data_IF_346938740133
#
_entry.id   IF_346938740133
#
_cell.length_a   1.000
_cell.length_b   1.000
_cell.length_c   1.000
_cell.angle_alpha   90.00
_cell.angle_beta   90.00
_cell.angle_gamma   90.00
#
_symmetry.space_group_name_H-M   'P 1'
#
loop_
_entity.id
_entity.type
_entity.pdbx_description
1 polymer ?
#
# COMPACT_ATOMS: atom_id res chain seq x y z
N UNK A 1 -1.45 -30.81 8.42
CA UNK A 1 -0.76 -30.28 7.59
C UNK A 1 -1.43 -29.59 6.58
N UNK A 2 -1.48 -28.38 6.82
CA UNK A 2 -2.50 -27.51 5.97
C UNK A 2 -1.71 -26.86 4.48
N UNK A 3 -2.09 -27.20 3.52
CA UNK A 3 -1.53 -26.52 2.29
C UNK A 3 -0.69 -25.11 2.23
N UNK A 4 0.47 -25.01 1.88
CA UNK A 4 1.25 -23.56 1.53
C UNK A 4 1.62 -23.39 0.37
N UNK A 5 -0.03 -23.25 -0.53
CA UNK A 5 -0.53 -22.85 -1.86
C UNK A 5 -0.54 -21.06 -2.05
N UNK A 6 0.66 -20.55 -2.08
CA UNK A 6 0.22 -19.33 -2.18
C UNK A 6 -0.10 -18.75 -4.08
N UNK A 7 -1.25 -18.18 -3.79
CA UNK A 7 -1.72 -17.89 -5.47
C UNK A 7 -0.73 -16.71 -5.84
N UNK A 8 0.25 -16.57 -5.89
CA UNK A 8 0.99 -15.88 -6.58
C UNK A 8 0.93 -15.11 -8.10
N UNK A 9 1.05 -14.13 -8.39
CA UNK A 9 1.13 -13.74 -9.90
C UNK A 9 1.60 -15.13 -10.50
N UNK A 10 1.15 -15.76 -11.96
CA UNK A 10 2.37 -16.71 -12.75
C UNK A 10 3.34 -15.71 -13.11
N UNK A 11 4.70 -16.44 -12.91
CA UNK A 11 5.99 -16.04 -13.23
C UNK A 11 6.43 -15.68 -14.74
N UNK A 12 5.37 -16.45 -15.60
CA UNK A 12 5.40 -17.09 -16.73
C UNK A 12 4.82 -16.20 -17.98
N UNK A 13 3.92 -15.15 -17.35
CA UNK A 13 3.29 -14.24 -18.18
C UNK A 13 3.00 -12.76 -17.85
N UNK A 14 3.60 -12.11 -18.76
CA UNK A 14 3.41 -10.86 -18.89
C UNK A 14 1.86 -10.22 -18.91
N UNK A 15 1.46 -9.51 -17.77
CA UNK A 15 -0.27 -9.08 -17.32
C UNK A 15 -0.17 -7.74 -17.95
N UNK A 16 -0.94 -7.57 -18.84
CA UNK A 16 -1.14 -6.11 -19.36
C UNK A 16 -2.48 -5.54 -18.37
N UNK A 17 -2.29 -4.15 -18.29
CA UNK A 17 -3.57 -3.70 -17.17
C UNK A 17 -4.61 -4.27 -17.45
N UNK A 18 -5.33 -4.33 -18.88
CA UNK A 18 -6.10 -4.53 -19.01
C UNK A 18 -6.71 -6.06 -17.82
N UNK A 19 -5.70 -7.22 -18.19
CA UNK A 19 -6.03 -8.36 -17.27
C UNK A 19 -6.01 -7.79 -16.08
N UNK A 20 -5.35 -7.08 -15.33
CA UNK A 20 -5.05 -6.51 -14.04
C UNK A 20 -6.08 -5.94 -13.18
N UNK A 21 -6.52 -5.43 -14.54
CA UNK A 21 -8.22 -3.99 -13.89
C UNK A 21 -9.71 -5.33 -14.00
N UNK A 22 -9.51 -5.83 -15.20
CA UNK A 22 -10.51 -7.28 -15.39
C UNK A 22 -10.22 -8.34 -13.59
N UNK A 23 -9.45 -8.82 -13.51
CA UNK A 23 -9.20 -9.65 -12.08
C UNK A 23 -9.67 -8.60 -10.90
N UNK A 24 -9.07 -7.51 -10.96
CA UNK A 24 -9.53 -6.29 -9.86
C UNK A 24 -11.32 -6.18 -9.71
N UNK A 25 -11.63 -6.39 -11.28
CA UNK A 25 -13.44 -6.38 -11.19
C UNK A 25 -14.06 -7.38 -10.79
N UNK A 26 -13.36 -8.30 -11.16
CA UNK A 26 -13.94 -9.96 -10.38
C UNK A 26 -13.91 -10.03 -9.25
N UNK A 27 -13.13 -10.17 -8.95
CA UNK A 27 -12.43 -10.18 -7.51
C UNK A 27 -12.81 -9.82 -6.39
N UNK A 28 -11.89 -8.25 -6.83
CA UNK A 28 -11.99 -7.39 -5.42
C UNK A 28 -10.95 -7.16 -5.44
N UNK A 29 -9.97 -8.24 -6.37
CA UNK A 29 -8.32 -7.63 -5.69
C UNK A 29 -7.73 -8.01 -7.01
N UNK A 30 -6.24 -7.67 -7.53
CA UNK A 30 -5.29 -8.39 -8.58
C UNK A 30 -3.91 -8.48 -7.67
N UNK A 31 -3.44 -9.16 -8.28
CA UNK A 31 -1.86 -9.12 -7.75
C UNK A 31 -0.80 -9.33 -9.28
N UNK A 32 -0.05 -8.04 -9.12
CA UNK A 32 1.14 -8.28 -10.83
C UNK A 32 2.36 -7.97 -10.13
N UNK A 33 3.10 -7.82 -10.80
CA UNK A 33 4.83 -7.78 -10.29
C UNK A 33 5.68 -6.90 -11.74
N UNK A 34 6.87 -6.76 -11.15
CA UNK A 34 7.85 -5.84 -11.64
C UNK A 34 7.91 -6.04 -13.18
N UNK A 35 7.70 -7.03 -13.78
CA UNK A 35 8.08 -7.20 -15.35
C UNK A 35 6.52 -6.61 -15.79
N UNK A 36 5.17 -6.28 -15.63
CA UNK A 36 4.26 -6.34 -15.66
C UNK A 36 3.95 -4.65 -15.60
N UNK A 37 5.21 -3.97 -15.51
CA UNK A 37 4.92 -2.42 -15.15
C UNK A 37 5.92 -1.62 -16.39
N UNK A 38 6.53 -2.41 -17.28
CA UNK A 38 7.48 -2.31 -18.33
C UNK A 38 8.91 -0.76 -17.87
N UNK A 39 8.94 -1.30 -16.22
CA UNK A 39 10.23 0.22 -16.19
C UNK A 39 10.96 0.27 -16.81
N UNK A 40 11.77 1.44 -17.04
CA UNK A 40 12.62 1.87 -17.92
C UNK A 40 13.77 1.39 -16.83
N UNK A 41 15.20 1.59 -17.02
CA UNK A 41 16.70 1.81 -15.78
C UNK A 41 16.69 2.65 -15.15
N UNK A 42 15.70 4.12 -15.19
CA UNK A 42 16.03 5.25 -14.83
C UNK A 42 14.96 4.47 -12.83
N UNK A 43 14.18 4.20 -13.81
CA UNK A 43 13.40 3.32 -12.50
C UNK A 43 13.46 2.80 -11.57
N UNK A 44 14.27 1.90 -12.05
CA UNK A 44 14.59 0.48 -11.53
C UNK A 44 15.57 1.15 -10.27
N UNK A 45 16.63 2.43 -10.64
CA UNK A 45 17.00 3.10 -10.15
C UNK A 45 17.00 3.62 -9.05
N UNK A 46 15.66 4.35 -9.01
CA UNK A 46 14.93 5.10 -8.20
C UNK A 46 13.81 3.91 -7.29
N UNK A 47 14.09 2.82 -7.65
CA UNK A 47 13.60 1.68 -6.52
C UNK A 47 14.84 1.76 -5.46
N UNK A 48 15.86 1.80 -5.91
CA UNK A 48 17.18 1.79 -4.90
C UNK A 48 17.21 3.42 -3.90
N UNK A 49 16.66 4.18 -4.68
CA UNK A 49 16.56 5.41 -3.82
C UNK A 49 15.89 5.46 -2.79
N UNK A 50 14.15 4.37 -2.99
CA UNK A 50 13.10 4.22 -2.16
C UNK A 50 13.60 3.48 -0.85
N UNK A 51 14.30 2.59 -1.23
CA UNK A 51 15.25 1.66 -0.14
C UNK A 51 16.08 2.36 0.69
N UNK A 52 17.17 3.30 0.24
CA UNK A 52 17.56 4.06 1.26
C UNK A 52 16.74 5.19 1.81
N UNK A 53 16.13 5.67 1.25
CA UNK A 53 15.14 6.61 2.49
C UNK A 53 14.25 5.85 3.22
N UNK A 54 13.63 4.56 2.73
CA UNK A 54 13.31 3.82 3.94
C UNK A 54 13.90 3.62 5.39
N UNK A 55 15.31 3.37 5.45
CA UNK A 55 16.39 3.75 6.12
C UNK A 55 16.14 4.15 7.24
N UNK A 56 16.04 5.56 6.89
CA UNK A 56 15.78 6.56 7.59
C UNK A 56 14.65 7.55 8.06
N UNK A 57 13.48 6.13 8.16
CA UNK A 57 12.05 6.95 8.55
C UNK A 57 12.08 6.99 9.90
N UNK A 58 11.18 7.95 10.26
CA UNK A 58 11.28 7.83 11.83
C UNK A 58 10.45 6.89 12.06
N UNK A 59 10.32 6.42 13.65
CA UNK A 59 9.45 5.33 14.15
C UNK A 59 8.07 5.97 13.96
N UNK A 60 7.35 4.99 14.25
CA UNK A 60 5.72 5.70 13.46
C UNK A 60 5.10 5.83 15.32
N UNK A 61 4.61 6.59 15.26
CA UNK A 61 4.21 7.40 16.70
C UNK A 61 2.85 6.77 16.70
N UNK A 62 1.81 5.97 15.59
CA UNK A 62 0.49 5.73 15.70
C UNK A 62 0.92 4.23 15.39
N UNK A 63 1.63 3.74 15.50
CA UNK A 63 2.36 2.41 15.33
C UNK A 63 2.52 1.36 16.47
N UNK A 64 2.30 0.08 16.50
CA UNK A 64 3.23 -0.81 17.32
C UNK A 64 4.68 -1.37 16.31
N UNK A 65 5.68 -1.82 17.57
CA UNK A 65 6.81 -2.90 16.72
C UNK A 65 7.55 -2.46 15.68
N UNK A 66 8.27 -1.89 15.73
CA UNK A 66 9.60 -1.30 14.56
C UNK A 66 9.07 -1.04 13.33
N UNK A 67 7.49 -0.36 13.62
CA UNK A 67 7.21 0.20 12.42
C UNK A 67 8.02 1.30 11.94
N UNK A 68 8.05 2.30 10.34
CA UNK A 68 8.40 3.28 10.44
C UNK A 68 7.75 3.73 9.38
N UNK A 69 7.43 5.16 9.33
CA UNK A 69 6.54 5.59 8.37
C UNK A 69 6.79 6.88 7.39
N UNK A 70 6.60 7.36 6.33
CA UNK A 70 6.25 8.12 5.70
C UNK A 70 4.36 8.43 5.27
N UNK A 71 4.75 9.75 4.82
CA UNK A 71 2.95 9.96 4.36
C UNK A 71 3.48 11.65 3.32
N UNK A 72 2.57 11.47 2.47
CA UNK A 72 2.32 12.04 1.85
C UNK A 72 1.07 12.36 0.89
N UNK A 73 0.34 13.26 0.68
CA UNK A 73 -0.89 13.69 -0.01
C UNK A 73 -1.26 14.45 -1.21
N UNK A 74 -1.63 14.26 -2.48
CA UNK A 74 -1.45 15.18 -3.26
C UNK A 74 -2.73 15.21 -3.98
N UNK A 75 -3.03 16.37 -4.88
CA UNK A 75 -4.58 16.24 -5.32
C UNK A 75 -3.96 15.99 -7.15
N UNK A 76 -4.58 14.60 -7.22
CA UNK A 76 -4.56 14.23 -8.93
C UNK A 76 -5.62 15.34 -9.76
N UNK A 77 -5.31 15.80 -10.70
CA UNK A 77 -6.46 16.58 -11.69
C UNK A 77 -6.13 15.98 -13.21
N UNK A 78 -7.60 15.68 -13.89
CA UNK A 78 -7.45 15.30 -15.31
C UNK A 78 -6.85 16.27 -16.27
N UNK A 79 -7.83 17.92 -15.64
CA UNK A 79 -7.03 18.58 -16.87
C UNK A 79 -6.13 18.81 -17.07
N UNK A 80 -5.03 18.97 -15.98
CA UNK A 80 -3.41 19.25 -16.36
C UNK A 80 -2.52 17.90 -15.92
N UNK A 81 -3.20 16.60 -16.08
CA UNK A 81 -2.61 15.41 -15.79
C UNK A 81 -1.55 15.35 -14.74
N UNK A 82 -1.68 16.39 -13.71
CA UNK A 82 -0.79 16.40 -12.75
C UNK A 82 -1.19 15.71 -11.60
N UNK A 83 -0.54 15.68 -10.42
CA UNK A 83 0.06 15.86 -9.00
C UNK A 83 0.42 17.08 -7.92
N UNK A 84 -0.64 17.51 -7.35
CA UNK A 84 -0.14 18.54 -6.92
C UNK A 84 -0.10 18.42 -5.83
N UNK A 85 1.24 18.27 -5.25
CA UNK A 85 1.87 17.56 -3.80
C UNK A 85 1.43 18.59 -2.85
N UNK A 86 0.47 18.34 -1.70
CA UNK A 86 0.40 19.29 -0.35
C UNK A 86 2.31 19.50 -0.07
N UNK A 87 2.02 21.03 0.24
CA UNK A 87 3.40 21.29 0.37
C UNK A 87 3.61 20.48 2.23
N UNK A 88 2.69 20.37 3.04
CA UNK A 88 2.65 20.10 4.40
C UNK A 88 3.53 21.38 5.71
N UNK A 89 3.87 20.92 6.48
CA UNK A 89 4.16 21.98 7.98
C UNK A 89 5.60 21.93 8.14
N UNK A 90 6.16 22.77 7.58
CA UNK A 90 8.12 22.53 8.19
C UNK A 90 8.25 22.69 9.69
N UNK A 91 9.07 21.76 10.21
CA UNK A 91 9.79 21.64 11.73
C UNK A 91 10.85 22.44 12.04
N UNK A 92 11.31 23.15 13.56
CA UNK A 92 12.06 23.41 13.64
C UNK A 92 13.46 22.78 13.17
N UNK A 93 13.49 21.22 12.92
CA UNK A 93 14.32 20.66 12.66
C UNK A 93 14.96 20.56 11.08
N UNK A 94 14.11 21.28 10.46
CA UNK A 94 14.11 21.20 8.87
C UNK A 94 13.30 19.87 8.89
N UNK A 95 12.38 19.47 9.09
CA UNK A 95 11.83 18.18 8.59
C UNK A 95 10.79 18.47 8.35
N UNK A 96 9.82 18.27 7.53
CA UNK A 96 8.67 18.51 6.88
C UNK A 96 7.02 17.47 7.47
N UNK A 97 6.33 17.76 7.93
CA UNK A 97 5.47 17.33 8.57
C UNK A 97 3.79 17.42 7.32
N UNK A 98 3.10 16.17 7.60
CA UNK A 98 1.64 16.47 7.00
C UNK A 98 0.74 15.64 7.64
N UNK A 99 -0.71 15.82 7.40
CA UNK A 99 -1.38 15.53 8.31
C UNK A 99 -2.24 14.49 7.58
N UNK A 100 -2.77 13.05 8.36
CA UNK A 100 -3.21 12.32 7.88
C UNK A 100 -4.21 12.19 8.40
N UNK A 101 -5.10 11.98 7.86
CA UNK A 101 -6.87 11.64 8.44
C UNK A 101 -7.33 10.40 8.23
N UNK A 102 -7.93 9.35 8.63
CA UNK A 102 -8.82 8.10 8.62
C UNK A 102 -10.05 8.29 9.11
N UNK A 103 -11.00 7.83 8.93
CA UNK A 103 -12.05 7.51 9.57
C UNK A 103 -12.33 6.67 10.83
N UNK A 104 -12.59 6.98 12.08
CA UNK A 104 -12.97 5.59 12.92
C UNK A 104 -13.55 4.76 13.38
N UNK A 105 -14.32 4.54 11.92
CA UNK A 105 -14.72 3.23 11.47
C UNK A 105 -13.35 1.86 10.47
N UNK A 106 -12.52 2.58 10.04
CA UNK A 106 -11.60 1.72 9.86
C UNK A 106 -10.36 2.06 10.50
N UNK A 107 -9.70 2.48 10.98
CA UNK A 107 -9.06 3.12 11.96
C UNK A 107 -9.51 3.06 13.77
N UNK A 108 -9.99 1.70 14.59
CA UNK A 108 -10.54 2.09 15.87
C UNK A 108 -9.92 2.94 17.01
N UNK A 109 -8.68 2.43 16.78
CA UNK A 109 -7.37 2.55 17.58
C UNK A 109 -7.48 4.31 17.85
N UNK A 110 -6.66 4.96 15.97
CA UNK A 110 -6.58 6.32 16.29
C UNK A 110 -7.61 7.33 15.14
N UNK A 111 -8.59 6.71 15.06
CA UNK A 111 -9.98 7.43 13.84
C UNK A 111 -10.12 8.15 14.41
N UNK A 112 -10.63 9.13 13.63
CA UNK A 112 -10.90 10.80 14.28
C UNK A 112 -10.16 11.62 14.86
N UNK A 113 -8.55 11.14 15.17
CA UNK A 113 -7.17 11.81 15.53
C UNK A 113 -7.05 12.00 14.36
N UNK A 114 -5.86 13.54 13.97
CA UNK A 114 -4.95 13.80 13.08
C UNK A 114 -3.74 13.35 13.58
N UNK A 115 -3.35 12.53 12.31
CA UNK A 115 -2.04 11.75 12.66
C UNK A 115 -1.01 12.46 11.95
N UNK A 116 0.03 12.92 12.26
CA UNK A 116 1.72 13.75 11.77
C UNK A 116 2.09 12.77 11.30
N UNK A 117 2.85 12.53 10.56
CA UNK A 117 3.90 12.04 9.50
C UNK A 117 5.07 13.11 8.76
N UNK A 118 5.92 12.37 8.63
CA UNK A 118 7.17 12.83 7.89
C UNK A 118 6.38 13.09 6.67
N UNK A 119 6.60 13.99 5.96
CA UNK A 119 6.49 14.05 4.18
C UNK A 119 7.94 13.66 3.51
N UNK A 120 7.94 13.17 2.50
CA UNK A 120 8.91 13.14 1.62
C UNK A 120 9.46 14.56 0.74
N UNK A 121 10.41 14.22 0.53
CA UNK A 121 11.21 15.17 -0.12
C UNK A 121 10.10 15.88 -1.52
N UNK A 122 9.65 16.65 -2.10
CA UNK A 122 9.67 17.33 -3.27
C UNK A 122 10.87 16.16 -4.67
N UNK A 123 12.18 16.00 -3.75
CA UNK A 123 12.67 14.95 -5.03
C UNK A 123 12.58 13.93 -4.99
N UNK A 124 11.71 12.96 -3.69
CA UNK A 124 11.02 11.91 -4.04
C UNK A 124 10.39 11.48 -4.54
N UNK A 125 9.30 12.56 -4.34
CA UNK A 125 8.02 13.05 -5.03
C UNK A 125 7.87 12.87 -6.36
N UNK A 126 8.85 13.42 -7.21
CA UNK A 126 8.95 13.63 -8.21
C UNK A 126 9.97 12.05 -9.37
N UNK A 127 10.14 11.51 -8.59
CA UNK A 127 11.11 10.25 -9.20
C UNK A 127 9.72 9.68 -9.91
N UNK A 128 10.84 8.80 -11.40
CA UNK A 128 9.69 8.56 -12.29
C UNK A 128 8.96 7.11 -12.05
N UNK A 129 9.74 6.42 -10.98
CA UNK A 129 9.54 5.07 -10.60
C UNK A 129 7.58 5.24 -9.74
N UNK A 130 7.86 6.24 -8.68
CA UNK A 130 6.61 6.63 -8.26
C UNK A 130 5.78 7.17 -8.88
N UNK A 131 6.12 8.17 -9.46
CA UNK A 131 4.97 8.52 -10.87
C UNK A 131 4.01 7.35 -11.05
N UNK A 132 5.20 6.44 -11.78
CA UNK A 132 4.92 5.49 -12.82
C UNK A 132 3.87 4.64 -12.20
N UNK A 133 3.85 4.40 -10.72
CA UNK A 133 3.10 3.47 -9.64
C UNK A 133 1.55 4.12 -9.71
N UNK A 134 2.13 5.55 -9.43
CA UNK A 134 0.56 6.24 -9.19
C UNK A 134 -0.02 6.15 -10.56
N UNK A 135 0.46 6.08 -11.36
CA UNK A 135 -0.48 6.21 -13.28
C UNK A 135 -1.16 5.26 -13.30
N UNK A 136 0.10 4.15 -13.08
CA UNK A 136 -0.22 2.60 -13.20
C UNK A 136 -1.65 2.37 -12.79
N UNK A 137 -1.38 2.37 -10.92
CA UNK A 137 -2.55 1.94 -10.31
C UNK A 137 -3.88 2.94 -10.27
N UNK A 138 -3.77 3.66 -10.67
CA UNK A 138 -5.05 4.72 -11.16
C UNK A 138 -5.32 4.26 -12.17
N UNK A 139 -4.70 3.76 -13.56
CA UNK A 139 -5.16 3.22 -14.89
C UNK A 139 -6.26 2.22 -14.59
N UNK A 140 -5.38 0.89 -13.08
CA UNK A 140 -6.61 0.00 -12.94
C UNK A 140 -7.95 0.02 -12.18
N UNK A 141 -8.26 1.44 -11.74
CA UNK A 141 -9.27 1.31 -10.78
C UNK A 141 -10.60 2.31 -11.41
N UNK A 142 -10.52 2.57 -12.66
CA UNK A 142 -11.70 3.57 -13.64
C UNK A 142 -12.02 4.64 -13.47
N UNK A 143 -11.51 5.54 -11.61
CA UNK A 143 -11.71 6.25 -10.77
C UNK A 143 -11.68 7.38 -12.12
N UNK A 144 -10.23 7.90 -12.99
CA UNK A 144 -10.11 8.58 -13.76
C UNK A 144 -10.92 9.27 -14.95
N UNK A 145 -12.21 7.99 -15.20
CA UNK A 145 -13.32 8.10 -15.99
C UNK A 145 -14.46 9.05 -15.52
N UNK A 146 -14.07 9.30 -13.94
CA UNK A 146 -15.35 9.32 -13.40
C UNK A 146 -15.33 10.43 -12.27
N UNK A 147 -13.88 11.45 -11.71
CA UNK A 147 -14.02 11.54 -11.23
C UNK A 147 -12.76 12.77 -11.93
N UNK A 148 -12.77 14.27 -12.04
CA UNK A 148 -11.93 15.32 -12.49
C UNK A 148 -10.70 15.18 -11.22
N UNK A 149 -11.01 14.96 -10.45
CA UNK A 149 -9.79 15.30 -9.15
C UNK A 149 -10.41 14.34 -7.84
N UNK A 150 -8.70 13.99 -7.47
CA UNK A 150 -8.79 12.98 -6.53
C UNK A 150 -7.84 13.08 -5.63
N UNK A 151 -7.58 13.02 -4.43
CA UNK A 151 -6.84 12.84 -3.68
C UNK A 151 -5.82 11.52 -3.83
N UNK A 152 -4.73 11.89 -3.57
CA UNK A 152 -3.62 10.93 -4.10
C UNK A 152 -2.71 10.63 -2.83
N UNK A 153 -3.40 9.57 -1.84
CA UNK A 153 -2.17 9.45 -0.95
C UNK A 153 -1.22 8.42 -1.11
N UNK A 154 -0.39 8.67 -0.45
CA UNK A 154 1.08 7.75 -0.82
C UNK A 154 1.95 7.64 0.19
N UNK A 155 1.92 6.31 1.20
CA UNK A 155 2.66 5.87 2.44
C UNK A 155 3.76 4.81 1.87
N UNK A 156 4.72 5.55 2.53
CA UNK A 156 5.59 4.42 2.50
C UNK A 156 5.93 3.76 3.88
N UNK A 157 5.97 2.53 4.09
CA UNK A 157 6.18 2.17 5.33
C UNK A 157 7.56 1.11 5.27
N UNK A 158 8.54 1.34 6.09
CA UNK A 158 9.17 0.31 6.62
C UNK A 158 8.71 -0.33 8.12
N UNK A 159 8.62 -1.87 7.85
CA UNK A 159 8.14 -3.07 9.47
C UNK A 159 10.05 -3.12 9.50
N UNK A 160 10.34 -3.17 10.33
CA UNK A 160 11.63 -3.84 11.29
C UNK A 160 10.90 -4.65 12.07
N UNK A 161 11.55 -6.20 12.24
CA UNK A 161 11.44 -7.62 13.08
C UNK A 161 12.77 -7.16 13.99
N UNK A 162 12.57 -7.66 14.78
CA UNK A 162 13.62 -8.02 15.74
C UNK A 162 13.61 -9.60 16.04
N UNK A 163 14.81 -10.44 17.00
CA UNK A 163 14.33 -12.05 17.31
C UNK A 163 13.28 -11.62 18.36
N UNK A 164 12.25 -12.75 18.93
CA UNK A 164 11.12 -12.46 19.20
C UNK A 164 10.61 -10.98 19.54
N UNK A 165 10.63 -9.95 18.45
CA UNK A 165 9.70 -9.01 18.06
C UNK A 165 9.68 -8.95 17.06
N UNK A 166 7.75 -9.12 16.79
CA UNK A 166 7.88 -8.88 15.32
C UNK A 166 6.94 -8.00 15.16
N UNK A 167 7.13 -7.05 13.79
CA UNK A 167 6.36 -6.04 13.59
C UNK A 167 4.96 -6.46 13.02
N UNK A 168 3.84 -5.43 13.17
CA UNK A 168 2.67 -5.88 13.18
C UNK A 168 1.99 -4.61 12.39
N UNK A 169 1.00 -5.00 11.70
CA UNK A 169 0.62 -3.84 11.02
C UNK A 169 -1.13 -3.73 11.90
N UNK A 170 -1.63 -2.30 12.05
CA UNK A 170 -2.73 -1.61 12.58
C UNK A 170 -4.13 -1.41 11.72
N UNK A 171 -4.63 -2.31 11.64
CA UNK A 171 -5.11 -3.05 12.76
C UNK A 171 -4.46 -4.30 12.56
N UNK A 172 -4.98 -5.24 13.55
CA UNK A 172 -4.24 -6.59 13.43
C UNK A 172 -5.11 -7.59 12.89
N UNK A 173 -6.58 -7.64 12.49
CA UNK A 173 -7.01 -8.32 12.11
C UNK A 173 -7.74 -8.24 10.63
N UNK A 174 -8.47 -8.81 10.04
CA UNK A 174 -8.69 -8.54 8.61
C UNK A 174 -9.94 -6.90 8.78
N UNK A 175 -9.47 -6.51 7.87
CA UNK A 175 -10.10 -4.59 8.06
C UNK A 175 -9.96 -4.37 6.55
N UNK A 176 -10.94 -3.42 6.31
CA UNK A 176 -10.86 -2.42 5.27
C UNK A 176 -10.24 -0.80 5.57
N UNK A 177 -9.52 -0.32 4.54
CA UNK A 177 -8.84 1.02 4.95
C UNK A 177 -9.74 2.14 4.63
N UNK A 178 -10.69 2.05 4.33
CA UNK A 178 -11.92 2.83 3.88
C UNK A 178 -11.30 3.85 2.64
N UNK A 179 -10.49 3.60 2.11
CA UNK A 179 -10.67 4.48 0.59
C UNK A 179 -10.33 3.46 -0.67
N UNK A 180 -11.75 4.14 -1.49
CA UNK A 180 -12.32 2.93 -2.79
C UNK A 180 -11.47 1.88 -3.32
N UNK A 181 -10.17 2.23 -3.17
CA UNK A 181 -8.84 1.40 -3.88
C UNK A 181 -7.81 1.76 -2.92
N UNK A 182 -7.06 0.39 -2.88
CA UNK A 182 -5.11 0.89 -2.09
C UNK A 182 -4.56 -0.36 -3.48
N UNK A 183 -3.55 0.52 -3.78
CA UNK A 183 -2.37 -0.54 -4.04
C UNK A 183 -1.41 -0.27 -3.15
N UNK A 184 -0.55 -1.72 -3.14
CA UNK A 184 0.49 -1.85 -2.50
C UNK A 184 1.53 -2.56 -3.42
N UNK A 185 2.59 -1.78 -3.24
CA UNK A 185 3.97 -2.89 -3.96
C UNK A 185 5.12 -2.74 -2.80
N UNK A 186 5.82 -4.08 -3.01
CA UNK A 186 6.90 -4.18 -2.13
C UNK A 186 8.27 -3.77 -2.64
N UNK A 187 8.75 -2.79 -1.88
CA UNK A 187 9.77 -2.28 -2.26
C UNK A 187 11.29 -2.92 -1.60
N UNK A 188 11.45 -4.03 -0.52
CA UNK A 188 12.46 -4.42 -0.03
C UNK A 188 11.77 -5.55 1.03
N UNK A 189 11.98 -6.61 0.96
CA UNK A 189 12.17 -7.61 1.73
C UNK A 189 13.62 -8.98 2.12
N UNK A 190 14.24 -8.71 2.97
CA UNK A 190 15.49 -8.76 3.70
C UNK A 190 14.88 -9.50 5.24
N UNK A 191 15.91 -10.83 5.16
CA UNK A 191 16.09 -11.46 6.69
C UNK A 191 14.71 -11.81 7.30
N UNK A 192 13.32 -11.78 6.72
CA UNK A 192 11.93 -12.13 6.93
C UNK A 192 10.99 -13.20 6.91
N UNK A 193 10.11 -14.04 7.93
CA UNK A 193 9.37 -14.59 7.89
C UNK A 193 7.94 -14.05 7.73
N UNK A 194 6.86 -14.86 7.21
CA UNK A 194 5.85 -14.11 7.37
C UNK A 194 5.37 -12.60 6.73
N UNK A 195 4.48 -11.66 6.52
CA UNK A 195 3.80 -10.58 5.63
C UNK A 195 2.95 -11.49 4.41
N UNK A 196 2.22 -12.34 4.59
CA UNK A 196 1.37 -12.76 3.70
C UNK A 196 0.14 -11.89 3.85
N UNK A 197 -0.23 -12.09 2.80
CA UNK A 197 -2.03 -11.23 2.32
C UNK A 197 -2.64 -12.17 2.61
N UNK A 198 -3.91 -11.88 3.40
CA UNK A 198 -4.91 -12.55 2.92
C UNK A 198 -6.48 -11.89 2.47
N UNK A 199 -6.94 -12.23 1.84
CA UNK A 199 -7.94 -11.42 1.37
C UNK A 199 -9.52 -12.66 0.97
N UNK A 200 -10.80 -12.04 2.02
CA UNK A 200 -11.72 -12.35 2.33
C UNK A 200 -13.32 -11.27 2.34
N UNK A 201 -13.77 -12.04 2.08
CA UNK A 201 -15.17 -11.43 1.49
C UNK A 201 -15.39 -10.07 2.44
N UNK A 202 -16.34 -9.25 2.21
CA UNK A 202 -16.12 -7.96 3.23
C UNK A 202 -16.60 -7.97 4.59
N UNK A 203 -17.82 -8.93 4.73
CA UNK A 203 -18.29 -9.16 5.83
C UNK A 203 -17.63 -10.07 6.95
N UNK A 204 -16.46 -10.25 6.88
CA UNK A 204 -15.41 -10.64 7.93
C UNK A 204 -14.48 -9.87 8.50
N UNK A 205 -14.84 -8.46 7.90
CA UNK A 205 -14.34 -7.32 8.77
C UNK A 205 -14.37 -7.21 9.99
N UNK A 206 -13.20 -6.91 10.62
CA UNK A 206 -13.39 -6.98 12.15
C UNK A 206 -12.54 -8.44 12.64
N UNK A 207 -12.61 -9.70 11.94
CA UNK A 207 -12.38 -10.97 12.50
C UNK A 207 -11.34 -10.87 12.57
N UNK A 208 -10.55 -12.09 13.68
CA UNK A 208 -9.21 -12.60 13.44
C UNK A 208 -9.35 -13.48 12.49
N UNK A 209 -7.80 -13.88 11.96
CA UNK A 209 -7.56 -15.04 11.07
C UNK A 209 -8.32 -16.21 11.27
N UNK A 210 -8.37 -16.81 12.55
CA UNK A 210 -8.72 -18.01 13.03
C UNK A 210 -10.14 -18.12 13.18
N UNK A 211 -11.11 -16.99 12.82
CA UNK A 211 -12.32 -17.04 12.71
C UNK A 211 -13.15 -17.21 11.47
N UNK A 212 -12.13 -17.16 10.46
CA UNK A 212 -12.71 -17.14 9.18
C UNK A 212 -12.45 -18.49 7.93
N UNK A 213 -13.33 -18.94 7.74
CA UNK A 213 -13.06 -20.77 7.14
C UNK A 213 -12.02 -20.86 6.25
N UNK A 214 -11.29 -21.32 6.00
CA UNK A 214 -9.68 -21.53 5.16
C UNK A 214 -10.34 -21.29 3.95
N UNK A 215 -11.68 -21.75 3.47
CA UNK A 215 -12.24 -21.77 2.14
C UNK A 215 -12.43 -20.73 1.61
N UNK A 216 -12.48 -20.29 2.41
CA UNK A 216 -13.21 -18.28 2.13
C UNK A 216 -11.99 -17.35 2.06
N UNK A 217 -11.18 -17.93 2.25
CA UNK A 217 -9.59 -16.65 2.35
C UNK A 217 -8.61 -17.47 1.11
N UNK A 218 -8.48 -16.25 0.53
CA UNK A 218 -7.52 -16.23 -0.33
C UNK A 218 -6.42 -15.54 -0.26
N UNK A 219 -4.84 -16.33 -0.20
CA UNK A 219 -3.42 -16.23 0.35
C UNK A 219 -2.25 -15.93 -0.73
N UNK A 220 -1.88 -14.96 -0.51
CA UNK A 220 -0.37 -14.24 -1.67
C UNK A 220 0.64 -13.99 -0.37
N UNK A 221 2.08 -14.10 -0.90
CA UNK A 221 3.47 -13.46 -0.43
C UNK A 221 3.91 -12.73 -1.51
N UNK A 222 4.16 -11.05 -1.25
CA UNK A 222 5.41 -10.28 -1.98
C UNK A 222 6.18 -11.44 -1.05
N UNK A 223 7.09 -11.28 -2.35
CA UNK A 223 8.89 -11.74 -2.32
C UNK A 223 9.61 -10.73 -2.91
N UNK A 224 9.34 -10.36 -3.96
CA UNK A 224 10.38 -9.81 -4.72
C UNK A 224 10.08 -8.53 -5.17
N UNK A 225 11.06 -7.71 -4.99
CA UNK A 225 10.69 -5.88 -4.91
C UNK A 225 9.74 -5.79 -6.57
N UNK A 226 8.78 -4.35 -5.91
CA UNK A 226 7.73 -4.40 -7.15
C UNK A 226 6.72 -5.39 -7.19
N UNK A 227 6.73 -6.94 -6.69
CA UNK A 227 5.49 -7.56 -6.77
C UNK A 227 4.49 -6.51 -5.40
N UNK A 228 3.32 -6.67 -6.20
CA UNK A 228 2.61 -5.65 -6.04
C UNK A 228 1.12 -6.67 -5.96
N UNK A 229 -0.17 -5.55 -5.49
CA UNK A 229 -0.96 -6.49 -5.26
C UNK A 229 -2.32 -4.76 -5.61
N UNK A 230 -3.49 -4.97 -5.79
CA UNK A 230 -4.37 -3.37 -5.35
C UNK A 230 -5.74 -4.26 -5.14
N UNK A 231 -6.07 -3.55 -3.98
CA UNK A 231 -8.08 -4.11 -3.67
C UNK A 231 -8.89 -3.14 -4.27
N UNK A 232 -10.16 -3.50 -4.16
CA UNK A 232 -11.41 -2.55 -4.42
C UNK A 232 -11.85 -2.90 -3.07
N UNK A 233 -12.15 -2.34 -1.80
CA UNK A 233 -12.01 -1.78 -0.13
C UNK A 233 -13.47 -2.03 0.05
N UNK A 234 -14.49 -2.04 -1.27
CA UNK A 234 -16.65 -2.29 -1.52
C UNK A 234 -16.27 -3.67 -1.33
N UNK A 235 -15.56 -4.46 -1.77
CA UNK A 235 -15.66 -5.74 -2.62
C UNK A 235 -14.96 -6.94 -1.84
N UNK A 236 -13.91 -6.52 -0.73
CA UNK A 236 -13.21 -7.44 -0.02
C UNK A 236 -12.70 -7.11 1.79
N UNK A 237 -12.01 -7.57 2.53
CA UNK A 237 -11.35 -7.32 3.27
C UNK A 237 -10.31 -8.17 3.37
N UNK A 238 -8.94 -7.49 4.25
CA UNK A 238 -8.07 -7.96 4.21
C UNK A 238 -7.14 -8.37 5.39
N UNK A 239 -5.84 -9.11 5.50
CA UNK A 239 -5.21 -9.15 6.79
C UNK A 239 -3.93 -9.66 6.61
N UNK A 240 -3.08 -8.69 6.97
CA UNK A 240 -1.53 -9.13 6.72
C UNK A 240 -0.86 -9.86 7.92
N UNK A 241 -0.52 -11.24 7.88
CA UNK A 241 0.90 -11.38 8.64
C UNK A 241 1.61 -10.82 9.33
N UNK A 242 2.16 -10.80 10.97
CA UNK A 242 3.01 -9.94 11.16
C UNK A 242 4.57 -10.36 10.31
N UNK A 243 5.30 -9.39 10.34
CA UNK A 243 6.98 -9.42 9.87
C UNK A 243 7.66 -9.87 10.61
N UNK A 244 8.40 -11.20 10.92
CA UNK A 244 9.29 -11.93 11.92
C UNK A 244 10.35 -11.90 11.38
N UNK A 245 11.51 -11.96 12.39
CA UNK A 245 12.93 -12.06 12.15
C UNK A 245 12.90 -13.53 11.35
N UNK A 246 13.79 -13.82 10.14
CA UNK A 246 14.15 -15.09 10.38
C UNK A 246 15.19 -15.69 11.71
N UNK A 247 14.94 -16.73 11.96
CA UNK A 247 16.09 -17.23 13.14
C UNK A 247 17.16 -16.97 13.07
N UNK A 248 18.23 -16.97 11.74
CA UNK A 248 19.24 -16.78 11.78
C UNK A 248 20.10 -15.22 11.78
N UNK A 249 18.90 -14.30 11.77
CA UNK A 249 19.11 -12.96 11.51
C UNK A 249 18.93 -12.10 12.63
N UNK A 250 19.53 -10.64 12.72
CA UNK A 250 19.57 -9.74 13.68
C UNK A 250 18.47 -9.04 13.60
N UNK A 251 17.96 -8.86 12.08
CA UNK A 251 17.09 -7.97 11.73
C UNK A 251 16.21 -8.24 10.74
N UNK A 252 15.32 -8.10 10.41
CA UNK A 252 14.62 -8.74 9.77
C UNK A 252 13.51 -7.05 8.68
N UNK A 253 13.57 -7.00 7.51
CA UNK A 253 13.01 -5.83 6.98
C UNK A 253 12.14 -6.19 6.15
N UNK A 254 10.83 -5.46 6.15
CA UNK A 254 9.90 -5.89 4.87
C UNK A 254 9.59 -3.62 4.91
N UNK A 255 9.69 -3.55 3.65
CA UNK A 255 9.27 -1.82 2.76
C UNK A 255 8.36 -2.06 2.28
N UNK A 256 7.46 -1.31 2.09
CA UNK A 256 6.52 -1.28 1.19
C UNK A 256 5.91 0.13 0.65
N UNK A 257 5.46 0.58 -0.23
CA UNK A 257 4.57 1.49 -0.87
C UNK A 257 3.18 1.07 -0.29
N UNK A 258 2.20 1.73 -0.21
CA UNK A 258 0.80 1.85 -0.64
C UNK A 258 0.39 3.53 -1.00
N UNK A 259 -0.59 3.11 -1.98
CA UNK A 259 -1.11 3.83 -2.78
C UNK A 259 -2.75 4.03 -2.68
N UNK A 260 -3.39 5.25 -2.86
CA UNK A 260 -4.62 5.49 -2.52
C UNK A 260 -4.73 6.29 -3.05
N UNK A 261 -6.75 6.10 -3.60
CA UNK A 261 -7.33 7.45 -4.19
C UNK A 261 -8.84 7.73 -3.45
N UNK A 262 -8.71 9.10 -3.37
CA UNK A 262 -10.52 9.21 -2.66
C UNK A 262 -11.01 10.53 -3.89
N UNK A 263 -11.89 10.40 -4.28
CA UNK A 263 -12.84 11.35 -4.98
C UNK A 263 -12.96 12.33 -3.63
N UNK A 264 -12.58 14.13 -4.24
CA UNK A 264 -12.47 14.97 -4.00
C UNK A 264 -14.34 15.89 -3.66
N UNK A 265 -14.82 15.24 -4.81
CA UNK A 265 -16.06 16.13 -5.18
C UNK A 265 -16.99 15.11 -5.36
N UNK A 266 -18.54 14.99 -5.62
CA UNK A 266 -19.43 14.32 -6.03
C UNK A 266 -19.35 14.01 -7.58
N UNK A 267 -19.74 13.22 -8.29
CA UNK A 267 -18.96 12.51 -9.80
C UNK A 267 -20.26 13.80 -10.23
N UNK A 268 -19.23 15.17 -10.79
CA UNK A 268 -19.42 15.48 -12.32
C UNK A 268 -20.04 15.02 -13.19
N UNK A 269 -19.17 14.39 -13.40
CA UNK A 269 -19.18 13.19 -14.76
C UNK A 269 -20.57 12.51 -14.46
N UNK A 270 -21.60 12.63 -14.67
CA UNK A 270 -22.85 11.65 -15.64
C UNK A 270 -24.21 12.42 -15.18
N UNK A 271 -25.07 13.30 -16.82
CA UNK A 271 -25.25 12.32 -17.52
C UNK A 271 -25.19 12.80 -19.26
N UNK A 272 -24.94 11.59 -19.75
CA UNK A 272 -25.88 10.39 -21.40
C UNK A 272 -25.01 10.19 -21.67
#
# INVERSE_FOLDING_TARGET
>A
MGWNIFTNAPDSYHLTAAHIRNSLHQQGFATFNAADLDLSDSEKIDLISLCELSKSLPLDRFGEGGRHRSYCEGVWSWETESIDWKTGYPQPDGSVEINYHQGSEYQPEFGGVVRKFLRMSDEILNKGLLNKLIWHDLSLTGMAEHYSRLLCGVHLIRMQALPGKPAKITPNCFHRDGQPFTAVHLIERCNVEGGATHIAPPYYANCQLEAVPAHEITRFLLNDPLDSYIIDDAAICHYINPVICDENASVGVRTIILIDFTPLEQSDRCPQ
#
